data_IF_785605021685
#
_entry.id   IF_785605021685
#
_cell.length_a   1.000
_cell.length_b   1.000
_cell.length_c   1.000
_cell.angle_alpha   90.00
_cell.angle_beta   90.00
_cell.angle_gamma   90.00
#
_symmetry.space_group_name_H-M   'P 1'
#
loop_
_entity.id
_entity.type
_entity.pdbx_description
1 polymer ?
#
# COMPACT_ATOMS: atom_id res chain seq x y z
N UNK A 1 5.84 14.77 6.86
CA UNK A 1 6.75 13.88 5.84
C UNK A 1 6.79 13.90 4.56
N UNK A 2 5.97 14.64 3.63
CA UNK A 2 6.12 15.26 2.36
C UNK A 2 7.79 15.75 2.02
N UNK A 3 8.74 16.11 2.56
CA UNK A 3 9.90 16.23 2.27
C UNK A 3 10.83 15.35 2.18
N UNK A 4 10.09 14.20 2.86
CA UNK A 4 11.67 13.12 2.86
C UNK A 4 10.89 11.97 1.89
N UNK A 5 9.67 11.86 1.79
CA UNK A 5 8.94 11.32 0.71
C UNK A 5 9.31 11.67 -0.75
N UNK A 6 9.67 12.98 -1.30
CA UNK A 6 9.84 13.71 -2.47
C UNK A 6 10.48 13.18 -3.31
N UNK A 7 11.99 12.76 -2.65
CA UNK A 7 12.86 12.28 -3.62
C UNK A 7 12.43 10.77 -3.91
N UNK A 8 11.56 9.96 -3.42
CA UNK A 8 11.47 8.64 -3.66
C UNK A 8 9.85 8.66 -4.75
N UNK A 9 9.24 9.96 -4.97
CA UNK A 9 8.33 10.18 -5.28
C UNK A 9 6.57 8.89 -4.89
N UNK A 10 6.81 9.01 -3.09
CA UNK A 10 5.58 8.59 -2.95
C UNK A 10 4.80 9.54 -1.80
N UNK A 11 3.57 9.42 -2.48
CA UNK A 11 2.84 10.34 -0.82
C UNK A 11 2.51 9.90 -0.01
N UNK A 12 2.06 10.73 1.06
CA UNK A 12 2.18 9.86 2.63
C UNK A 12 0.89 8.93 2.38
N UNK A 13 -0.24 9.02 1.98
CA UNK A 13 -0.75 7.75 1.70
C UNK A 13 -0.48 6.45 0.90
N UNK A 14 0.40 6.54 0.42
CA UNK A 14 1.86 5.50 -0.52
C UNK A 14 2.20 4.63 0.65
N UNK A 15 3.03 5.68 1.43
CA UNK A 15 3.82 5.57 2.34
C UNK A 15 2.85 4.89 3.71
N UNK A 16 1.86 5.35 3.99
CA UNK A 16 1.37 4.67 4.61
C UNK A 16 0.33 2.97 4.85
N UNK A 17 0.68 2.79 3.15
CA UNK A 17 0.23 0.89 2.83
C UNK A 17 1.69 0.23 2.79
N UNK A 18 2.75 1.31 2.12
CA UNK A 18 4.23 0.65 3.05
C UNK A 18 4.41 0.36 4.40
N UNK A 19 4.06 0.85 4.86
CA UNK A 19 3.94 0.80 6.26
C UNK A 19 3.39 -0.43 7.43
N UNK A 20 2.14 -0.06 7.13
CA UNK A 20 0.90 -1.69 6.94
C UNK A 20 1.56 -2.81 6.86
N UNK A 21 1.92 -2.50 5.37
CA UNK A 21 2.53 -3.97 4.64
C UNK A 21 4.37 -4.87 5.53
N UNK A 22 4.68 -3.22 5.75
CA UNK A 22 6.31 -3.49 6.16
C UNK A 22 5.42 -4.23 7.61
N UNK A 23 4.73 -4.40 8.68
CA UNK A 23 3.99 -4.56 10.09
C UNK A 23 3.75 -5.95 9.83
N UNK A 24 3.32 -6.34 8.62
CA UNK A 24 2.75 -7.83 8.35
C UNK A 24 4.30 -8.63 8.12
N UNK A 25 5.25 -8.49 8.33
CA UNK A 25 6.64 -9.58 8.34
C UNK A 25 6.82 -10.38 6.68
N UNK A 26 6.42 -9.71 5.81
CA UNK A 26 6.26 -10.82 4.90
C UNK A 26 5.17 -11.66 4.46
N UNK A 27 4.16 -11.86 5.55
CA UNK A 27 2.72 -12.03 4.74
C UNK A 27 1.76 -11.25 4.10
N UNK A 28 1.12 -11.95 3.04
CA UNK A 28 0.31 -11.38 2.12
C UNK A 28 -1.15 -10.52 2.81
N UNK A 29 -1.39 -9.80 2.59
CA UNK A 29 -2.71 -9.07 2.83
C UNK A 29 -3.47 -8.68 2.38
N UNK A 30 -4.61 -9.62 2.67
CA UNK A 30 -5.94 -8.53 1.77
C UNK A 30 -5.96 -6.79 1.71
N UNK A 31 -7.16 -6.63 0.32
CA UNK A 31 -6.86 -5.27 0.25
C UNK A 31 -7.94 -4.18 1.12
N UNK A 32 -9.18 -5.24 1.99
CA UNK A 32 -9.93 -4.98 2.93
C UNK A 32 -8.83 -4.36 3.93
N UNK A 33 -8.01 -5.23 4.76
CA UNK A 33 -7.68 -5.41 6.05
C UNK A 33 -6.31 -3.84 5.64
N UNK A 34 -5.66 -3.78 4.47
CA UNK A 34 -5.05 -2.40 3.93
C UNK A 34 -5.82 -1.44 4.65
N UNK A 35 -6.96 -1.28 3.47
CA UNK A 35 -8.20 -0.18 4.17
C UNK A 35 -8.41 0.20 5.28
N UNK A 36 -8.92 -0.90 6.37
CA UNK A 36 -8.99 -0.45 7.59
C UNK A 36 -7.93 -0.02 8.13
N UNK A 37 -6.58 -0.44 8.19
CA UNK A 37 -5.63 0.21 8.75
C UNK A 37 -5.02 1.17 8.56
N UNK A 38 -5.83 1.85 7.00
CA UNK A 38 -5.47 3.16 6.86
C UNK A 38 -5.37 4.49 7.73
N UNK A 39 -4.18 4.99 8.08
CA UNK A 39 -4.46 6.52 8.81
C UNK A 39 -6.06 7.09 8.40
N UNK A 40 -5.47 7.28 6.81
CA UNK A 40 -7.29 8.50 6.81
C UNK A 40 -8.00 6.97 5.49
N UNK A 41 -8.94 6.96 5.83
CA UNK A 41 -9.81 6.00 5.31
C UNK A 41 -10.51 6.67 4.25
N UNK A 42 -10.00 6.11 2.97
CA UNK A 42 -10.54 6.35 1.31
C UNK A 42 -10.53 5.33 0.92
N UNK A 43 -11.78 5.19 0.16
CA UNK A 43 -12.62 4.32 -0.81
C UNK A 43 -11.26 4.56 -2.16
N UNK A 44 -10.25 4.68 -2.20
CA UNK A 44 -9.35 4.52 -3.29
C UNK A 44 -7.99 3.69 -3.06
N UNK A 45 -8.22 3.00 -2.24
CA UNK A 45 -7.18 1.97 -1.84
C UNK A 45 -6.72 1.03 -3.10
N UNK A 46 -7.03 0.79 -3.52
CA UNK A 46 -7.05 0.20 -4.61
C UNK A 46 -5.62 0.76 -5.99
N UNK A 47 -6.17 2.21 -6.20
CA UNK A 47 -5.74 2.38 -7.38
C UNK A 47 -4.29 3.10 -6.43
N UNK A 48 -3.79 3.22 -5.04
CA UNK A 48 -2.51 3.14 -4.57
C UNK A 48 -1.92 2.16 -4.59
N UNK A 49 -2.32 1.28 -4.22
CA UNK A 49 -1.68 -0.30 -4.71
C UNK A 49 -1.11 0.11 -6.19
N UNK A 50 -1.88 -0.24 -7.19
CA UNK A 50 -1.44 0.39 -8.03
C UNK A 50 -0.48 1.01 -8.84
N UNK A 51 -0.33 1.79 -8.32
CA UNK A 51 0.93 2.82 -8.32
C UNK A 51 1.94 2.50 -7.77
N UNK A 52 1.91 1.72 -6.50
CA UNK A 52 3.12 0.82 -5.79
C UNK A 52 3.81 -0.55 -6.49
N UNK A 53 3.04 -0.91 -7.00
CA UNK A 53 3.17 -2.08 -8.13
C UNK A 53 3.75 -1.47 -9.04
N UNK A 54 3.14 -0.53 -10.07
CA UNK A 54 4.04 0.20 -10.90
C UNK A 54 5.51 0.38 -10.55
N UNK A 55 5.45 0.71 -9.43
CA UNK A 55 6.79 1.60 -8.93
C UNK A 55 7.59 0.13 -8.06
N UNK A 56 7.19 -1.32 -8.62
CA UNK A 56 7.96 -2.25 -8.16
C UNK A 56 8.11 -2.36 -6.65
N UNK A 57 7.34 -1.52 -5.97
CA UNK A 57 7.18 -1.60 -4.51
C UNK A 57 6.49 -2.67 -3.69
N UNK A 58 5.61 -3.15 -3.93
CA UNK A 58 4.65 -3.77 -3.99
C UNK A 58 4.20 -4.64 -5.20
N UNK A 59 3.65 -5.94 -5.06
CA UNK A 59 3.51 -7.31 -5.45
C UNK A 59 2.55 -7.50 -5.09
N UNK A 60 1.21 -7.95 -6.08
CA UNK A 60 0.29 -8.32 -5.96
C UNK A 60 0.10 -9.79 -6.16
N UNK A 61 -0.48 -10.26 -5.39
CA UNK A 61 -0.50 -11.74 -5.82
C UNK A 61 -1.91 -12.10 -5.55
N UNK A 62 -2.68 -12.71 -6.89
CA UNK A 62 -4.30 -13.55 -7.11
C UNK A 62 -4.08 -14.14 -6.09
N UNK A 63 -5.15 -14.48 -5.16
CA UNK A 63 -5.42 -15.57 -4.77
C UNK A 63 -6.32 -16.46 -5.86
N UNK A 64 -5.87 -17.73 -6.49
CA UNK A 64 -6.62 -18.30 -7.64
C UNK A 64 -8.09 -19.37 -6.62
N UNK A 65 -8.17 -18.94 -5.52
CA UNK A 65 -9.30 -19.34 -4.97
C UNK A 65 -10.25 -18.49 -4.99
N UNK A 66 -10.94 -17.66 -5.86
CA UNK A 66 -12.58 -17.38 -6.26
C UNK A 66 -13.65 -18.06 -6.65
#
# INVERSE_FOLDING_TARGET
MGQILKPFDITEPQYNVLRILRGQHGEAMNLYEIQNRMIQKMSNVSRLIDKLVAKKLVTRRECKEN
#
